data_IF_562154954274
#
_entry.id   IF_562154954274
#
_cell.length_a   1.000
_cell.length_b   1.000
_cell.length_c   1.000
_cell.angle_alpha   90.00
_cell.angle_beta   90.00
_cell.angle_gamma   90.00
#
_symmetry.space_group_name_H-M   'P 1'
#
loop_
_entity.id
_entity.type
_entity.pdbx_description
1 polymer ?
#
# COMPACT_ATOMS: atom_id res chain seq x y z
N UNK A 1 0.53 -0.81 -12.63
CA UNK A 1 1.30 -1.64 -14.50
C UNK A 1 2.41 -0.80 -14.95
N UNK A 2 2.52 0.26 -15.58
CA UNK A 2 3.76 1.37 -15.88
C UNK A 2 4.93 1.13 -15.04
N UNK A 3 5.59 -0.11 -13.97
CA UNK A 3 6.46 -0.42 -13.50
C UNK A 3 6.84 -1.84 -12.84
N UNK A 4 5.81 -2.86 -13.78
CA UNK A 4 5.59 -4.13 -13.83
C UNK A 4 4.80 -4.82 -12.77
N UNK A 5 4.96 -6.34 -12.95
CA UNK A 5 3.67 -6.81 -11.84
C UNK A 5 4.41 -8.36 -11.63
N UNK A 6 5.59 -8.08 -11.06
CA UNK A 6 6.53 -8.92 -10.28
C UNK A 6 5.70 -10.02 -9.40
N UNK A 7 4.72 -10.91 -10.07
CA UNK A 7 3.91 -11.65 -8.03
C UNK A 7 4.72 -12.00 -7.62
N UNK A 8 4.05 -12.02 -6.51
CA UNK A 8 4.26 -11.63 -4.60
C UNK A 8 5.26 -10.24 -4.28
N UNK A 9 5.68 -9.77 -5.24
CA UNK A 9 6.50 -8.43 -5.10
C UNK A 9 6.12 -7.27 -5.26
N UNK A 10 4.70 -7.28 -5.99
CA UNK A 10 3.82 -6.32 -6.02
C UNK A 10 3.19 -5.77 -5.57
N UNK A 11 2.27 -6.74 -4.41
CA UNK A 11 1.72 -6.39 -2.86
C UNK A 11 2.62 -5.28 -2.00
N UNK A 12 3.87 -5.95 -2.07
CA UNK A 12 5.11 -5.08 -0.76
C UNK A 12 5.40 -3.97 -1.65
N UNK A 13 5.73 -4.03 -2.84
CA UNK A 13 5.92 -2.44 -3.38
C UNK A 13 4.61 -1.49 -3.48
N UNK A 14 3.79 -2.23 -3.62
CA UNK A 14 2.69 -0.75 -3.20
C UNK A 14 2.10 -0.59 -2.10
N UNK A 15 2.31 -1.73 -0.52
CA UNK A 15 2.16 -1.28 0.69
C UNK A 15 3.24 -0.22 1.39
N UNK A 16 4.74 -0.69 0.44
CA UNK A 16 5.73 0.57 0.64
C UNK A 16 5.84 1.74 0.07
N UNK A 17 4.91 1.95 -0.81
CA UNK A 17 4.58 3.14 -1.72
C UNK A 17 3.59 3.94 -0.66
N UNK A 18 2.62 3.43 0.11
CA UNK A 18 1.44 4.25 0.63
C UNK A 18 2.33 4.31 1.70
N UNK A 19 3.22 3.55 2.76
CA UNK A 19 3.76 4.16 4.16
C UNK A 19 5.05 5.34 3.95
N UNK A 20 5.60 4.98 2.50
CA UNK A 20 6.35 5.91 2.23
C UNK A 20 5.32 7.33 1.79
N UNK A 21 4.50 7.39 1.20
CA UNK A 21 3.72 8.50 0.98
C UNK A 21 3.38 9.09 2.00
N UNK A 22 2.66 8.29 2.94
CA UNK A 22 2.00 8.86 4.25
C UNK A 22 2.98 9.62 5.65
N UNK A 23 4.27 8.97 5.12
CA UNK A 23 5.44 9.58 6.10
C UNK A 23 5.49 11.00 5.05
N UNK A 24 5.62 11.06 3.89
CA UNK A 24 5.97 12.10 3.07
C UNK A 24 4.90 13.20 3.57
N UNK A 25 3.52 13.18 2.90
CA UNK A 25 2.55 13.49 3.26
C UNK A 25 2.30 14.44 4.79
N UNK A 26 2.71 13.59 5.71
CA UNK A 26 2.21 13.49 7.21
C UNK A 26 1.20 13.34 7.52
N UNK A 27 0.50 12.38 6.55
CA UNK A 27 -1.77 11.86 6.23
C UNK A 27 -1.03 10.68 7.68
N UNK A 28 -1.97 10.81 8.10
CA UNK A 28 -2.57 9.47 9.53
C UNK A 28 -2.81 8.38 8.59
N UNK A 29 -3.73 7.87 7.89
CA UNK A 29 -4.57 6.79 7.57
C UNK A 29 -4.28 6.94 5.62
N UNK A 30 -3.76 5.46 5.30
CA UNK A 30 -3.84 4.75 3.47
C UNK A 30 -4.02 3.14 3.38
N UNK A 31 -4.28 3.61 2.48
CA UNK A 31 -4.92 2.10 2.10
C UNK A 31 -4.44 0.98 0.98
N UNK A 32 -4.28 -0.01 0.62
CA UNK A 32 -3.44 -0.70 -0.33
C UNK A 32 -4.57 -1.64 -0.52
N UNK A 33 -5.04 -1.71 -1.79
CA UNK A 33 -6.21 -2.56 -2.41
C UNK A 33 -5.61 -3.23 -3.74
N UNK A 34 -5.81 -4.44 -3.49
CA UNK A 34 -4.88 -5.37 -4.85
C UNK A 34 -6.19 -6.70 -5.35
N UNK A 35 -6.01 -6.76 -6.29
CA UNK A 35 -6.69 -8.04 -6.65
C UNK A 35 -5.64 -9.09 -6.65
N UNK A 36 -5.83 -10.72 -6.60
CA UNK A 36 -4.60 -11.53 -6.64
C UNK A 36 -5.84 -12.76 -7.83
N UNK A 37 -4.94 -13.56 -7.59
CA UNK A 37 -5.70 -14.91 -8.54
C UNK A 37 -7.08 -15.39 -8.07
N UNK A 38 -7.29 -15.88 -8.88
CA UNK A 38 -8.78 -17.00 -8.21
C UNK A 38 -9.80 -16.42 -8.36
N UNK A 39 -9.93 -14.82 -8.39
CA UNK A 39 -11.27 -13.83 -7.90
C UNK A 39 -10.77 -13.46 -6.98
N UNK A 40 -9.70 -13.46 -6.10
CA UNK A 40 -9.22 -12.63 -4.37
C UNK A 40 -8.97 -11.71 -4.60
N UNK A 41 -9.16 -11.19 -3.65
CA UNK A 41 -8.22 -9.77 -3.32
C UNK A 41 -7.81 -9.41 -2.00
N UNK A 42 -7.24 -7.87 -1.69
CA UNK A 42 -6.56 -7.92 -0.67
C UNK A 42 -6.49 -6.78 -0.29
N UNK A 43 -6.47 -6.19 0.75
CA UNK A 43 -7.02 -4.70 1.59
C UNK A 43 -5.95 -4.60 3.10
N UNK A 44 -5.45 -3.48 3.25
CA UNK A 44 -4.65 -3.48 4.07
C UNK A 44 -4.60 -1.53 4.59
N UNK A 45 -5.05 -1.79 5.41
CA UNK A 45 -5.02 -0.49 5.64
C UNK A 45 -3.75 0.01 6.88
N UNK A 46 -3.34 1.05 6.57
CA UNK A 46 -1.49 1.46 6.90
C UNK A 46 -2.26 2.82 7.80
N UNK A 47 -1.62 3.14 9.04
CA UNK A 47 -1.58 4.00 10.24
C UNK A 47 -0.55 4.51 10.04
N UNK A 48 0.20 6.14 9.69
CA UNK A 48 1.41 6.51 10.31
C UNK A 48 1.39 7.23 11.61
N UNK A 49 2.01 6.35 12.22
CA UNK A 49 2.50 6.90 14.17
C UNK A 49 3.20 8.02 14.51
N UNK A 50 3.64 8.52 13.05
CA UNK A 50 4.53 10.19 13.33
C UNK A 50 3.18 11.22 12.74
N UNK A 51 2.13 10.93 12.74
CA UNK A 51 1.09 11.76 11.74
C UNK A 51 0.18 12.71 13.15
N UNK A 52 -0.19 13.53 13.60
CA UNK A 52 -1.19 14.15 14.33
C UNK A 52 -2.09 14.14 14.34
N UNK A 53 -2.49 13.38 15.84
CA UNK A 53 -3.15 12.78 16.22
C UNK A 53 -5.01 14.03 15.62
#
# INVERSE_FOLDING_TARGET
IGIGHPICATGNRLWMTVCKELKRSNKRYGMATQCCGDGEGMTVIFENPDAPK
#
